data_IF_706042444585
#
_entry.id   IF_706042444585
#
_cell.length_a   1.000
_cell.length_b   1.000
_cell.length_c   1.000
_cell.angle_alpha   90.00
_cell.angle_beta   90.00
_cell.angle_gamma   90.00
#
_symmetry.space_group_name_H-M   'P 1'
#
loop_
_entity.id
_entity.type
_entity.pdbx_description
1 polymer ?
#
# COMPACT_ATOMS: atom_id res chain seq x y z
N UNK A 1 -21.02 -13.93 92.16
CA UNK A 1 -19.70 -13.94 91.94
C UNK A 1 -19.30 -12.59 91.81
N UNK A 2 -18.68 -11.96 92.38
CA UNK A 2 -18.21 -10.54 93.01
C UNK A 2 -16.93 -10.13 91.72
N UNK A 3 -16.46 -8.67 91.51
CA UNK A 3 -15.56 -8.46 90.66
C UNK A 3 -16.28 -6.53 89.74
N UNK A 4 -16.47 -5.43 90.66
CA UNK A 4 -15.75 -4.77 90.79
C UNK A 4 -14.83 -4.13 89.64
N UNK A 5 -14.28 -3.26 89.16
CA UNK A 5 -14.47 -1.59 89.40
C UNK A 5 -13.51 -1.16 88.29
N UNK A 6 -14.55 0.72 87.60
CA UNK A 6 -14.27 1.24 87.75
C UNK A 6 -12.70 1.88 88.19
N UNK A 7 -12.24 3.37 88.02
CA UNK A 7 -12.89 4.41 86.75
C UNK A 7 -11.99 5.14 86.21
N UNK A 8 -12.10 5.91 85.26
CA UNK A 8 -11.62 7.39 84.75
C UNK A 8 -10.21 7.32 85.16
N UNK A 9 -9.28 9.14 84.51
CA UNK A 9 -10.03 10.44 84.32
C UNK A 9 -9.74 11.18 82.99
N UNK A 10 -10.19 12.27 82.73
CA UNK A 10 -10.26 13.83 82.20
C UNK A 10 -8.76 13.60 81.50
N UNK A 11 -8.44 14.40 80.53
CA UNK A 11 -7.95 15.46 80.56
C UNK A 11 -8.25 16.45 79.34
N UNK A 12 -8.33 17.50 79.01
CA UNK A 12 -8.38 18.41 78.20
C UNK A 12 -7.53 18.94 77.70
N UNK A 13 -7.68 19.73 76.23
CA UNK A 13 -6.90 20.25 75.35
C UNK A 13 -7.31 20.84 73.62
N UNK A 14 -8.02 21.99 73.39
CA UNK A 14 -7.58 23.02 72.61
C UNK A 14 -6.85 22.12 71.64
N UNK A 15 -7.24 22.51 70.57
CA UNK A 15 -6.69 23.77 69.78
C UNK A 15 -7.51 24.22 68.11
N UNK A 16 -7.93 25.52 68.13
CA UNK A 16 -8.26 26.18 66.50
C UNK A 16 -7.15 25.81 65.45
N UNK A 17 -7.12 25.47 64.61
CA UNK A 17 -6.86 26.43 63.68
C UNK A 17 -7.20 25.31 61.88
N UNK A 18 -7.46 26.88 61.42
CA UNK A 18 -8.21 27.04 59.96
C UNK A 18 -7.42 25.55 58.66
N UNK A 19 -8.16 25.36 57.52
CA UNK A 19 -8.00 24.66 56.34
C UNK A 19 -8.64 25.41 55.73
N UNK A 20 -9.03 25.51 54.82
CA UNK A 20 -9.25 26.20 53.73
C UNK A 20 -10.27 24.89 52.89
N UNK A 21 -11.59 25.21 52.56
CA UNK A 21 -12.76 24.32 53.02
C UNK A 21 -12.79 24.04 50.99
N UNK A 22 -12.28 23.51 51.18
CA UNK A 22 -12.56 22.27 49.42
C UNK A 22 -13.49 22.49 48.63
N UNK A 23 -12.94 23.32 47.60
CA UNK A 23 -14.11 24.36 46.62
C UNK A 23 -14.22 22.64 45.76
N UNK A 24 -15.77 22.26 46.48
CA UNK A 24 -16.11 20.89 46.30
C UNK A 24 -16.79 21.36 44.24
N UNK A 25 -15.96 21.17 43.25
CA UNK A 25 -16.40 21.94 41.92
C UNK A 25 -17.91 20.84 42.09
N UNK A 26 -18.87 21.21 41.84
CA UNK A 26 -20.06 20.22 40.86
C UNK A 26 -20.07 20.05 39.57
N UNK A 27 -19.70 19.82 38.98
CA UNK A 27 -19.80 19.82 37.60
C UNK A 27 -21.33 19.57 37.04
N UNK A 28 -21.83 19.91 35.99
CA UNK A 28 -23.32 20.07 36.05
C UNK A 28 -24.13 18.97 35.69
N UNK A 29 -24.49 18.48 36.39
CA UNK A 29 -25.10 17.11 35.59
C UNK A 29 -25.85 17.32 34.23
N UNK A 30 -26.33 18.18 33.41
CA UNK A 30 -26.99 18.52 32.54
C UNK A 30 -25.68 18.42 31.45
N UNK A 31 -24.65 18.38 31.54
CA UNK A 31 -23.27 18.50 30.62
C UNK A 31 -23.70 17.19 29.65
N UNK A 32 -23.68 17.37 28.40
CA UNK A 32 -23.17 16.10 27.96
C UNK A 32 -21.56 15.82 27.76
N UNK A 33 -21.16 14.56 28.51
CA UNK A 33 -19.84 14.06 27.99
C UNK A 33 -19.55 14.57 27.05
N UNK A 34 -18.02 15.57 26.66
CA UNK A 34 -17.20 16.32 25.38
C UNK A 34 -16.50 15.38 25.52
N UNK A 35 -16.46 13.77 25.26
CA UNK A 35 -15.47 12.61 25.25
C UNK A 35 -15.99 12.23 23.01
N UNK A 36 -14.87 11.84 22.81
CA UNK A 36 -14.88 11.34 21.46
C UNK A 36 -15.93 10.42 21.47
N UNK A 37 -16.54 10.45 20.68
CA UNK A 37 -17.74 9.15 20.45
C UNK A 37 -16.99 7.80 20.18
N UNK A 38 -17.77 7.15 21.01
CA UNK A 38 -16.49 5.47 21.73
C UNK A 38 -17.69 4.68 20.69
N UNK A 39 -16.57 4.45 19.33
CA UNK A 39 -17.12 3.20 18.48
C UNK A 39 -17.59 2.09 18.96
N UNK A 40 -18.62 1.34 18.59
CA UNK A 40 -18.72 0.38 19.24
C UNK A 40 -18.07 -0.82 18.86
N UNK A 41 -17.23 -1.15 19.94
CA UNK A 41 -16.28 -2.18 20.65
C UNK A 41 -16.16 -3.56 19.36
N UNK A 42 -17.37 -4.22 19.46
CA UNK A 42 -17.53 -5.23 18.30
C UNK A 42 -17.30 -4.49 16.74
N UNK A 43 -17.08 -3.50 16.47
CA UNK A 43 -16.50 -2.87 14.76
C UNK A 43 -15.03 -2.97 15.09
N UNK A 44 -14.66 -2.18 16.65
CA UNK A 44 -13.09 -2.02 16.21
C UNK A 44 -12.51 -3.42 16.13
N UNK A 45 -12.93 -4.33 17.15
CA UNK A 45 -12.39 -6.22 17.22
C UNK A 45 -12.44 -6.48 16.03
N UNK A 46 -13.48 -6.64 14.99
CA UNK A 46 -13.33 -6.87 13.64
C UNK A 46 -12.68 -5.94 12.75
N UNK A 47 -12.46 -5.15 12.70
CA UNK A 47 -11.59 -4.49 11.90
C UNK A 47 -10.39 -4.49 11.99
N UNK A 48 -9.63 -4.96 13.29
CA UNK A 48 -8.29 -4.80 14.18
C UNK A 48 -7.84 -6.65 14.19
N UNK A 49 -8.74 -7.35 13.52
CA UNK A 49 -8.88 -8.74 13.44
C UNK A 49 -8.60 -8.66 11.64
N UNK A 50 -9.66 -8.23 10.66
CA UNK A 50 -8.66 -7.84 9.56
C UNK A 50 -7.66 -7.42 9.06
N UNK A 51 -7.48 -6.38 9.58
CA UNK A 51 -5.98 -5.60 9.69
C UNK A 51 -4.58 -5.89 9.69
N UNK A 52 -4.83 -7.21 11.00
CA UNK A 52 -3.90 -8.08 11.60
C UNK A 52 -3.68 -9.27 10.22
N UNK A 53 -4.84 -10.08 9.76
CA UNK A 53 -5.11 -10.63 8.80
C UNK A 53 -3.66 -10.51 7.40
N UNK A 54 -4.56 -9.00 7.16
CA UNK A 54 -3.58 -8.51 5.92
C UNK A 54 -2.17 -8.78 6.55
N UNK A 55 -2.16 -7.95 7.43
CA UNK A 55 -0.36 -7.80 8.37
C UNK A 55 0.65 -9.27 7.60
N UNK A 56 -0.51 -10.08 8.35
CA UNK A 56 0.23 -11.43 8.38
C UNK A 56 0.80 -11.62 6.89
N UNK A 57 -0.63 -11.76 6.19
CA UNK A 57 -0.14 -12.07 4.76
C UNK A 57 0.99 -11.49 3.99
N UNK A 58 1.31 -9.88 4.06
CA UNK A 58 1.97 -9.26 3.96
C UNK A 58 3.09 -9.48 4.48
N UNK A 59 3.75 -9.58 5.74
CA UNK A 59 5.17 -10.43 5.59
C UNK A 59 5.47 -12.06 5.43
N UNK A 60 4.02 -12.67 4.87
CA UNK A 60 4.56 -13.85 3.94
C UNK A 60 4.82 -13.93 2.57
N UNK A 61 4.17 -12.52 2.81
CA UNK A 61 4.63 -12.12 0.84
C UNK A 61 5.59 -11.37 0.87
N UNK A 62 6.27 -10.71 1.26
CA UNK A 62 7.70 -9.75 1.42
C UNK A 62 8.33 -11.20 1.95
N UNK A 63 8.24 -12.25 2.77
CA UNK A 63 8.75 -13.10 2.73
C UNK A 63 9.42 -13.88 1.51
N UNK A 64 8.49 -13.82 0.54
CA UNK A 64 8.02 -14.75 -0.54
C UNK A 64 9.10 -14.30 -1.62
N UNK A 65 8.81 -12.78 -1.45
CA UNK A 65 9.04 -11.87 -2.20
C UNK A 65 10.67 -11.92 -2.30
N UNK A 66 11.27 -12.21 -1.13
CA UNK A 66 12.77 -11.64 -0.70
C UNK A 66 12.77 -10.20 -0.54
N UNK A 67 11.85 -9.51 -0.77
CA UNK A 67 12.21 -7.91 -0.27
C UNK A 67 11.12 -7.03 0.61
N UNK A 68 11.63 -5.97 1.30
CA UNK A 68 10.16 -5.84 1.86
C UNK A 68 9.80 -4.70 1.44
N UNK A 69 9.76 -3.89 0.07
CA UNK A 69 8.96 -3.04 -0.10
C UNK A 69 8.69 -3.43 -1.80
N UNK A 70 7.46 -3.12 -2.22
CA UNK A 70 7.37 -3.19 -3.83
C UNK A 70 8.90 -2.70 -4.26
N UNK A 71 8.88 -1.42 -4.33
CA UNK A 71 9.91 -0.87 -4.82
C UNK A 71 11.20 -1.30 -5.12
N UNK A 72 11.69 -1.82 -3.96
CA UNK A 72 13.14 -2.92 -3.68
C UNK A 72 12.80 -3.72 -4.43
N UNK A 73 11.89 -4.56 -4.42
CA UNK A 73 11.57 -5.61 -5.60
C UNK A 73 11.30 -5.61 -7.20
N UNK A 74 11.21 -4.80 -7.11
CA UNK A 74 11.15 -4.07 -8.73
C UNK A 74 12.82 -3.76 -9.32
N UNK A 75 13.28 -2.90 -8.11
CA UNK A 75 14.90 -2.46 -8.47
C UNK A 75 15.26 -4.06 -8.70
N UNK A 76 15.49 -5.22 -7.90
CA UNK A 76 16.15 -6.15 -7.24
C UNK A 76 15.92 -7.24 -8.77
N UNK A 77 14.31 -7.16 -9.19
CA UNK A 77 14.07 -7.86 -10.34
C UNK A 77 14.91 -7.40 -11.35
N UNK A 78 14.67 -5.75 -11.86
CA UNK A 78 15.50 -5.24 -12.64
C UNK A 78 16.99 -5.26 -12.87
N UNK A 79 17.84 -5.19 -11.54
CA UNK A 79 19.13 -5.92 -11.36
C UNK A 79 19.54 -7.36 -12.08
N UNK A 80 19.08 -8.40 -11.14
CA UNK A 80 19.07 -9.80 -11.28
C UNK A 80 18.83 -10.20 -12.28
N UNK A 81 17.25 -10.07 -13.03
CA UNK A 81 16.83 -10.46 -13.92
C UNK A 81 16.77 -11.99 -13.80
N UNK A 82 16.24 -12.15 -12.90
CA UNK A 82 15.91 -13.80 -12.74
C UNK A 82 14.90 -14.64 -14.31
N UNK A 83 15.01 -15.72 -13.53
CA UNK A 83 14.16 -16.76 -14.96
C UNK A 83 12.77 -16.20 -14.63
N UNK A 84 11.88 -16.59 -15.38
CA UNK A 84 10.05 -16.65 -15.35
C UNK A 84 9.80 -17.04 -14.06
N UNK A 85 9.95 -18.15 -14.21
CA UNK A 85 9.43 -18.79 -12.89
C UNK A 85 10.01 -18.35 -11.67
N UNK A 86 11.04 -17.73 -11.31
CA UNK A 86 11.63 -17.04 -10.54
C UNK A 86 11.11 -15.99 -9.80
N UNK A 87 10.73 -15.31 -11.35
CA UNK A 87 9.95 -14.29 -11.44
C UNK A 87 8.40 -13.86 -10.59
N UNK A 88 8.31 -15.07 -11.40
CA UNK A 88 6.78 -15.59 -11.23
C UNK A 88 6.47 -15.36 -9.27
N UNK A 89 7.39 -16.39 -8.97
CA UNK A 89 7.53 -17.04 -7.60
C UNK A 89 7.77 -15.42 -6.69
N UNK A 90 8.38 -14.32 -7.13
CA UNK A 90 8.73 -13.23 -6.31
C UNK A 90 7.62 -12.17 -6.00
N UNK A 91 6.98 -12.00 -7.48
CA UNK A 91 5.76 -11.40 -7.51
C UNK A 91 4.19 -11.95 -6.98
N UNK A 92 4.14 -13.36 -6.93
CA UNK A 92 3.21 -13.82 -6.13
C UNK A 92 3.01 -13.58 -4.57
N UNK A 93 4.37 -13.01 -4.17
CA UNK A 93 4.09 -12.51 -2.86
C UNK A 93 3.54 -11.24 -2.61
N UNK A 94 3.27 -10.23 -3.90
CA UNK A 94 2.54 -9.46 -3.81
C UNK A 94 1.16 -9.27 -3.73
N UNK A 95 0.77 -8.86 -2.71
CA UNK A 95 -0.50 -9.08 -2.28
C UNK A 95 -1.85 -8.15 -3.12
N UNK A 96 -2.89 -8.58 -3.69
CA UNK A 96 -4.01 -7.65 -4.55
C UNK A 96 -4.94 -7.04 -2.75
N UNK A 97 -5.14 -5.85 -3.09
CA UNK A 97 -6.17 -5.58 -1.53
C UNK A 97 -7.29 -4.65 -2.16
N UNK A 98 -7.93 -4.44 -1.17
CA UNK A 98 -9.27 -3.61 -1.43
C UNK A 98 -10.27 -4.35 -2.92
N UNK A 99 -10.43 -5.81 -3.27
CA UNK A 99 -11.34 -5.90 -4.28
C UNK A 99 -12.72 -5.84 -3.97
N UNK A 100 -13.19 -5.87 -3.15
CA UNK A 100 -14.33 -4.98 -2.54
C UNK A 100 -14.78 -3.81 -2.85
N UNK A 101 -13.97 -2.83 -3.24
CA UNK A 101 -13.92 -1.29 -3.98
C UNK A 101 -13.09 -1.16 -4.73
N UNK A 102 -13.76 -2.16 -5.56
CA UNK A 102 -13.18 -2.04 -7.45
C UNK A 102 -13.72 -1.34 -8.13
N UNK A 103 -15.14 -0.87 -7.72
CA UNK A 103 -15.86 0.27 -8.37
C UNK A 103 -16.01 1.61 -8.12
N UNK A 104 -14.71 1.84 -7.03
CA UNK A 104 -14.74 3.08 -6.09
C UNK A 104 -13.96 4.38 -7.45
N UNK A 105 -14.64 5.62 -7.87
CA UNK A 105 -13.51 6.39 -7.95
C UNK A 105 -12.26 7.02 -7.97
N UNK A 106 -11.32 7.13 -8.10
CA UNK A 106 -10.19 7.84 -7.69
C UNK A 106 -10.46 9.13 -8.22
N UNK A 107 -9.61 10.31 -7.19
CA UNK A 107 -10.01 11.71 -6.92
C UNK A 107 -8.46 12.44 -7.52
N UNK A 108 -7.99 12.74 -8.67
CA UNK A 108 -6.89 13.21 -8.66
C UNK A 108 -6.92 14.74 -7.58
N UNK A 109 -6.18 14.82 -6.68
CA UNK A 109 -5.70 15.90 -6.01
C UNK A 109 -4.28 17.03 -5.85
N UNK A 110 -3.72 17.69 -5.22
CA UNK A 110 -2.60 18.51 -5.01
C UNK A 110 -3.05 18.79 -3.66
N UNK A 111 -2.39 17.95 -3.23
CA UNK A 111 -2.27 18.63 -1.37
C UNK A 111 -1.40 18.76 -0.81
N UNK A 112 -1.03 19.82 0.19
CA UNK A 112 0.09 20.10 0.75
C UNK A 112 0.31 18.70 2.29
N UNK A 113 1.12 18.32 2.58
CA UNK A 113 1.55 17.43 3.40
C UNK A 113 0.49 16.23 3.83
N UNK A 114 0.11 15.29 3.12
CA UNK A 114 -0.70 14.65 3.01
C UNK A 114 -0.12 13.10 3.97
N UNK A 115 -0.94 12.51 4.65
CA UNK A 115 -0.78 11.48 5.30
C UNK A 115 -0.96 10.24 4.62
N UNK A 116 0.31 9.41 3.94
CA UNK A 116 0.14 8.45 2.99
C UNK A 116 0.63 6.83 3.80
N UNK A 117 -0.46 6.19 2.70
CA UNK A 117 -0.09 4.64 3.02
C UNK A 117 1.75 4.40 2.94
N UNK A 118 1.96 4.30 3.87
CA UNK A 118 4.07 4.06 3.33
C UNK A 118 3.97 2.46 3.66
N UNK A 119 5.08 2.15 2.46
CA UNK A 119 5.72 1.27 2.10
C UNK A 119 4.59 -0.56 2.34
N UNK A 120 3.35 0.15 1.34
CA UNK A 120 2.18 -1.25 1.57
C UNK A 120 3.12 -2.40 0.31
N UNK A 121 3.02 -2.96 1.20
CA UNK A 121 3.43 -4.85 0.35
C UNK A 121 1.99 -5.44 -0.27
N UNK A 122 1.20 -4.42 -0.64
CA UNK A 122 0.46 -4.98 -1.80
C UNK A 122 0.24 -3.81 -2.61
N UNK A 123 -0.73 -3.62 -4.22
CA UNK A 123 -0.96 -3.33 -4.93
C UNK A 123 -2.71 -3.45 -4.78
N UNK A 124 -3.20 -2.17 -5.58
CA UNK A 124 -4.60 -1.62 -6.19
C UNK A 124 -5.04 -2.82 -6.94
N UNK A 125 -6.62 -3.06 -6.69
CA UNK A 125 -7.03 -4.13 -8.06
C UNK A 125 -6.81 -3.69 -9.33
N UNK A 126 -6.84 -4.46 -10.02
CA UNK A 126 -6.92 -4.14 -11.82
C UNK A 126 -7.72 -2.60 -12.34
N UNK A 127 -9.14 -3.28 -11.73
CA UNK A 127 -9.83 -2.08 -12.59
C UNK A 127 -9.53 -0.52 -11.76
N UNK A 128 -9.37 -0.66 -10.46
CA UNK A 128 -9.19 0.48 -9.64
C UNK A 128 -8.12 1.19 -10.06
N UNK A 129 -6.90 0.11 -10.47
CA UNK A 129 -5.81 1.10 -10.36
C UNK A 129 -5.40 1.58 -12.15
N UNK A 130 -6.39 0.73 -12.72
CA UNK A 130 -6.27 1.47 -14.17
C UNK A 130 -7.17 2.80 -13.74
N UNK A 131 -8.49 2.89 -12.79
CA UNK A 131 -9.11 4.11 -13.10
C UNK A 131 -7.67 4.83 -12.24
N UNK A 132 -7.19 5.41 -11.23
CA UNK A 132 -6.30 5.81 -10.72
C UNK A 132 -5.40 6.39 -11.93
N UNK A 133 -4.58 5.63 -12.78
CA UNK A 133 -3.53 6.05 -13.92
C UNK A 133 -4.71 6.91 -14.63
N UNK A 134 -5.56 6.13 -15.18
CA UNK A 134 -6.63 7.57 -15.80
C UNK A 134 -7.08 8.46 -15.48
N UNK A 135 -6.52 8.88 -14.45
CA UNK A 135 -7.11 10.01 -13.39
C UNK A 135 -6.15 10.74 -13.08
N UNK A 136 -4.76 10.38 -13.65
CA UNK A 136 -3.49 11.12 -13.37
C UNK A 136 -3.23 11.88 -14.27
N UNK A 137 -2.47 13.19 -14.69
CA UNK A 137 -2.32 14.18 -15.68
C UNK A 137 -1.65 13.46 -16.44
N UNK A 138 -1.31 13.22 -17.31
CA UNK A 138 -0.10 12.86 -18.30
C UNK A 138 0.92 14.29 -17.70
N UNK A 139 1.89 13.69 -17.20
CA UNK A 139 3.45 14.51 -16.86
C UNK A 139 3.81 14.52 -18.24
N UNK A 140 4.26 15.96 -18.57
CA UNK A 140 5.10 16.10 -19.16
C UNK A 140 6.69 15.39 -19.23
N UNK A 141 7.20 14.22 -19.94
CA UNK A 141 8.06 13.76 -20.03
C UNK A 141 9.26 14.87 -20.82
N UNK A 142 10.22 14.46 -20.64
CA UNK A 142 11.49 15.07 -21.57
C UNK A 142 11.49 14.40 -22.86
N UNK A 143 10.51 13.35 -22.80
CA UNK A 143 9.94 12.19 -24.15
C UNK A 143 9.30 12.92 -24.76
N UNK A 144 7.77 13.51 -24.28
CA UNK A 144 6.69 13.86 -24.64
C UNK A 144 6.87 15.70 -24.83
N UNK A 145 7.95 15.95 -24.48
CA UNK A 145 7.82 17.70 -24.05
C UNK A 145 7.33 18.50 -24.75
N UNK A 146 6.17 18.81 -24.99
CA UNK A 146 5.57 19.83 -25.59
C UNK A 146 6.18 20.99 -25.43
N UNK A 147 7.18 21.68 -26.57
CA UNK A 147 7.39 23.10 -26.21
C UNK A 147 6.63 24.37 -26.67
N UNK A 148 5.60 24.85 -25.79
CA UNK A 148 5.20 25.74 -25.56
C UNK A 148 5.75 27.40 -26.31
N UNK A 149 5.14 27.61 -27.20
CA UNK A 149 5.80 28.41 -27.87
C UNK A 149 5.80 29.81 -27.15
N UNK A 150 6.70 30.45 -26.47
CA UNK A 150 6.76 31.35 -25.31
C UNK A 150 6.50 33.16 -26.15
N UNK A 151 5.43 32.77 -26.73
CA UNK A 151 5.04 34.04 -27.44
C UNK A 151 3.46 34.29 -26.74
N UNK A 152 3.01 33.97 -25.74
CA UNK A 152 2.20 34.71 -24.07
C UNK A 152 2.90 35.22 -23.22
N UNK A 153 3.40 36.20 -23.30
CA UNK A 153 3.65 37.08 -21.95
C UNK A 153 2.54 36.68 -21.25
N UNK A 154 2.56 36.94 -19.79
CA UNK A 154 3.14 37.71 -18.76
C UNK A 154 3.58 36.21 -17.50
N UNK A 155 4.44 36.49 -16.84
CA UNK A 155 4.48 37.11 -14.97
C UNK A 155 5.87 36.13 -14.56
N UNK A 156 6.77 36.95 -13.86
CA UNK A 156 8.06 36.92 -13.68
C UNK A 156 8.00 36.02 -12.23
N UNK A 157 8.21 35.33 -11.61
CA UNK A 157 8.69 34.50 -9.98
C UNK A 157 8.25 33.66 -9.78
N UNK A 158 8.62 32.34 -9.49
CA UNK A 158 8.09 31.49 -8.76
C UNK A 158 9.81 30.87 -8.58
N UNK A 159 10.49 31.63 -7.24
CA UNK A 159 11.57 30.76 -6.87
C UNK A 159 11.66 29.40 -6.57
N UNK A 160 12.53 28.58 -7.18
CA UNK A 160 13.15 27.58 -6.48
C UNK A 160 13.06 26.85 -5.18
N UNK A 161 11.91 27.02 -4.75
CA UNK A 161 11.57 27.07 -2.94
C UNK A 161 11.39 25.41 -2.66
N UNK A 162 13.05 24.93 -2.56
CA UNK A 162 13.06 23.70 -1.31
C UNK A 162 11.49 23.06 -0.90
N UNK A 163 11.52 21.43 -1.57
CA UNK A 163 10.92 20.84 -1.51
C UNK A 163 9.53 21.34 -1.71
N UNK A 164 8.37 20.92 -3.17
CA UNK A 164 7.19 21.23 -3.30
C UNK A 164 6.71 20.99 -2.52
N UNK A 165 6.23 21.26 -1.10
CA UNK A 165 5.20 20.99 0.24
C UNK A 165 4.30 20.40 -0.23
N UNK A 166 3.66 20.53 -1.79
CA UNK A 166 2.26 20.32 -2.62
C UNK A 166 3.21 18.55 -3.57
N UNK A 167 2.44 17.54 -2.70
CA UNK A 167 2.44 17.00 -3.64
C UNK A 167 1.10 16.45 -4.74
N UNK A 168 1.26 15.89 -5.48
CA UNK A 168 0.06 15.33 -6.26
C UNK A 168 -0.23 13.93 -5.74
N UNK A 169 -1.48 13.07 -6.10
CA UNK A 169 -2.54 12.53 -4.68
C UNK A 169 -3.54 12.02 -5.48
N UNK A 170 -3.80 10.73 -5.47
CA UNK A 170 -5.11 10.37 -6.11
C UNK A 170 -5.34 9.77 -4.56
N UNK A 171 -6.62 10.24 -4.17
CA UNK A 171 -7.28 9.99 -3.14
C UNK A 171 -8.44 9.12 -3.20
N UNK A 172 -8.99 8.09 -2.97
CA UNK A 172 -9.64 7.02 -2.87
C UNK A 172 -10.58 6.58 -2.00
N UNK A 173 -11.81 7.28 -1.64
CA UNK A 173 -12.57 7.10 -0.34
C UNK A 173 -13.02 5.46 0.39
N UNK A 174 -12.37 5.64 1.71
CA UNK A 174 -12.57 4.66 2.71
C UNK A 174 -10.83 3.65 2.27
N UNK A 175 -10.30 4.32 1.34
CA UNK A 175 -9.19 3.20 1.53
C UNK A 175 -7.82 3.58 1.28
N UNK A 176 -7.70 5.38 0.91
CA UNK A 176 -6.38 5.90 1.15
C UNK A 176 -6.18 6.88 0.48
N UNK A 177 -5.17 7.64 0.34
CA UNK A 177 -4.01 8.47 -0.13
C UNK A 177 -2.64 8.25 -0.57
N UNK A 178 -2.81 8.24 -2.16
CA UNK A 178 -1.39 7.45 -2.91
C UNK A 178 -0.90 8.58 -3.83
N UNK A 179 0.43 8.51 -3.69
CA UNK A 179 0.88 9.54 -4.22
C UNK A 179 1.22 9.14 -5.89
N UNK A 180 1.14 10.20 -6.88
CA UNK A 180 1.70 9.45 -8.11
C UNK A 180 2.65 8.50 -8.38
N UNK A 181 4.21 8.36 -7.57
CA UNK A 181 5.21 7.23 -7.90
C UNK A 181 4.35 6.09 -7.02
N UNK A 182 3.52 5.86 -6.19
CA UNK A 182 2.60 4.59 -5.65
C UNK A 182 2.13 4.18 -6.76
N UNK A 183 1.15 4.91 -7.29
CA UNK A 183 0.45 4.37 -8.39
C UNK A 183 1.05 3.63 -9.56
N UNK A 184 1.99 4.70 -9.93
CA UNK A 184 3.03 4.24 -11.31
C UNK A 184 3.52 2.86 -10.80
N UNK A 185 4.40 2.68 -9.74
CA UNK A 185 4.68 1.81 -8.99
C UNK A 185 3.86 0.26 -9.21
N UNK A 186 2.72 0.29 -8.21
CA UNK A 186 1.42 -0.07 -8.58
C UNK A 186 1.17 -1.12 -9.71
N UNK A 187 0.97 0.13 -10.90
CA UNK A 187 1.30 -0.21 -12.61
C UNK A 187 2.21 -0.82 -13.01
N UNK A 188 3.54 -0.76 -12.75
CA UNK A 188 4.69 -1.18 -13.17
C UNK A 188 4.49 -2.98 -12.85
N UNK A 189 4.26 -3.25 -11.02
CA UNK A 189 4.29 -4.53 -10.73
C UNK A 189 3.12 -5.29 -11.52
N UNK A 190 2.08 -4.57 -11.93
CA UNK A 190 0.80 -5.32 -12.38
C UNK A 190 1.19 -5.81 -13.57
N UNK A 191 1.71 -5.02 -14.78
CA UNK A 191 1.95 -5.22 -15.56
C UNK A 191 3.38 -6.44 -16.08
N UNK A 192 4.25 -6.24 -15.17
CA UNK A 192 4.91 -7.62 -15.03
C UNK A 192 4.42 -8.77 -14.28
N UNK A 193 3.68 -8.91 -13.81
CA UNK A 193 2.72 -9.75 -13.47
C UNK A 193 1.79 -10.24 -14.54
N UNK A 194 1.45 -9.24 -15.07
CA UNK A 194 0.49 -9.68 -16.64
C UNK A 194 1.91 -10.59 -17.66
N UNK A 195 2.83 -9.92 -17.90
CA UNK A 195 3.71 -10.72 -19.02
C UNK A 195 4.20 -11.61 -18.49
N UNK A 196 4.39 -12.05 -17.08
CA UNK A 196 4.96 -13.44 -16.80
C UNK A 196 3.71 -13.99 -16.58
N UNK A 197 2.65 -14.15 -16.32
CA UNK A 197 1.64 -15.00 -16.73
C UNK A 197 1.25 -15.45 -18.19
N UNK A 198 1.08 -14.17 -19.04
CA UNK A 198 1.18 -14.35 -20.52
C UNK A 198 2.69 -15.60 -21.07
N UNK A 199 3.72 -14.94 -20.37
CA UNK A 199 4.40 -15.77 -21.56
C UNK A 199 4.54 -17.31 -20.37
N UNK A 200 4.25 -17.73 -19.17
CA UNK A 200 3.97 -19.27 -18.99
C UNK A 200 3.09 -19.66 -19.22
N UNK A 201 1.89 -18.83 -19.71
CA UNK A 201 0.65 -19.33 -20.56
C UNK A 201 1.03 -19.35 -21.92
N UNK A 202 2.16 -18.89 -22.48
CA UNK A 202 2.55 -19.19 -23.98
C UNK A 202 3.55 -20.26 -23.85
N UNK A 203 4.16 -20.52 -23.00
CA UNK A 203 5.00 -21.52 -22.69
C UNK A 203 4.21 -22.89 -22.55
N UNK A 204 3.64 -22.98 -21.60
CA UNK A 204 2.21 -23.91 -21.62
C UNK A 204 1.19 -24.28 -22.99
N UNK A 205 1.46 -23.40 -23.80
CA UNK A 205 0.46 -23.53 -25.11
C UNK A 205 1.25 -23.88 -26.33
N UNK A 206 3.02 -23.65 -26.31
CA UNK A 206 3.80 -24.32 -26.95
C UNK A 206 3.92 -25.50 -27.02
N UNK A 207 4.58 -25.78 -25.47
CA UNK A 207 4.35 -27.65 -25.13
C UNK A 207 3.41 -27.82 -25.55
N UNK A 208 2.36 -27.76 -25.48
CA UNK A 208 0.46 -28.70 -25.30
C UNK A 208 0.30 -29.08 -26.95
N UNK A 209 0.46 -27.34 -27.47
CA UNK A 209 -0.65 -27.57 -28.55
C UNK A 209 0.34 -27.09 -29.79
N UNK A 210 1.19 -25.86 -29.80
CA UNK A 210 1.70 -25.14 -30.59
C UNK A 210 2.69 -26.28 -31.58
N UNK A 211 4.00 -27.44 -30.48
CA UNK A 211 4.66 -28.26 -31.07
C UNK A 211 4.00 -29.37 -31.79
N UNK A 212 2.98 -30.05 -31.10
CA UNK A 212 2.46 -31.12 -31.85
C UNK A 212 1.64 -30.76 -33.06
N UNK A 213 1.31 -29.52 -33.31
CA UNK A 213 0.56 -29.42 -34.33
C UNK A 213 1.42 -28.71 -35.38
N UNK A 214 2.55 -28.72 -35.41
CA UNK A 214 4.19 -28.55 -36.30
C UNK A 214 4.34 -30.02 -36.93
N UNK A 215 5.09 -29.91 -38.02
CA UNK A 215 5.73 -30.87 -38.87
C UNK A 215 6.76 -31.81 -37.88
N UNK A 216 7.13 -32.55 -37.75
CA UNK A 216 8.34 -33.37 -37.26
C UNK A 216 9.56 -32.59 -36.95
N UNK A 217 9.83 -31.80 -38.66
CA UNK A 217 10.60 -31.35 -38.81
C UNK A 217 11.05 -30.11 -37.92
N UNK A 218 10.32 -29.30 -37.12
CA UNK A 218 10.34 -28.21 -36.76
C UNK A 218 9.99 -28.54 -35.26
N UNK A 219 9.95 -29.81 -34.50
CA UNK A 219 9.36 -30.05 -33.15
C UNK A 219 11.12 -30.25 -32.73
N UNK A 220 12.73 -29.77 -33.43
CA UNK A 220 13.30 -29.75 -32.18
C UNK A 220 13.48 -28.20 -31.68
N UNK A 221 13.50 -27.28 -32.87
CA UNK A 221 13.60 -25.63 -32.96
C UNK A 221 12.52 -25.41 -31.50
N UNK A 222 10.77 -26.07 -32.02
CA UNK A 222 10.21 -25.89 -30.98
C UNK A 222 10.28 -26.23 -30.17
N UNK A 223 11.12 -26.84 -29.15
CA UNK A 223 11.17 -27.36 -28.31
C UNK A 223 12.06 -26.93 -27.50
N UNK A 224 13.29 -26.19 -28.47
CA UNK A 224 14.53 -25.60 -28.21
C UNK A 224 13.95 -23.80 -27.09
N UNK A 225 13.08 -23.47 -28.06
CA UNK A 225 12.32 -22.10 -27.78
C UNK A 225 11.43 -22.65 -26.76
N UNK A 226 10.77 -23.23 -26.40
CA UNK A 226 10.07 -24.07 -24.92
C UNK A 226 10.59 -24.23 -24.05
N UNK A 227 12.24 -24.54 -24.17
CA UNK A 227 13.04 -24.66 -22.73
C UNK A 227 13.44 -23.37 -22.36
N UNK A 228 14.14 -22.31 -23.81
CA UNK A 228 14.51 -21.07 -23.76
C UNK A 228 13.56 -19.76 -22.51
N UNK A 229 12.39 -20.32 -22.92
CA UNK A 229 11.31 -19.04 -22.36
C UNK A 229 11.33 -18.93 -21.00
N UNK A 230 11.10 -20.17 -20.10
CA UNK A 230 11.33 -20.27 -18.65
C UNK A 230 12.76 -19.44 -18.02
N UNK A 231 13.38 -19.71 -18.86
CA UNK A 231 14.61 -19.63 -18.20
C UNK A 231 15.41 -18.14 -18.28
N UNK A 232 14.69 -17.48 -19.73
CA UNK A 232 14.44 -15.83 -19.61
C UNK A 232 13.90 -15.36 -18.67
N UNK A 233 14.64 -13.30 -18.68
CA UNK A 233 13.69 -12.86 -17.64
C UNK A 233 12.86 -12.23 -18.57
N UNK A 234 11.63 -11.68 -18.12
CA UNK A 234 10.38 -11.03 -19.56
C UNK A 234 11.15 -10.01 -19.68
N UNK A 235 10.57 -9.55 -21.44
CA UNK A 235 10.99 -8.88 -22.31
C UNK A 235 12.24 -8.69 -22.21
N UNK A 236 13.18 -9.77 -22.15
CA UNK A 236 14.37 -10.34 -23.23
C UNK A 236 13.66 -10.92 -24.24
N UNK A 237 14.75 -10.62 -25.59
CA UNK A 237 14.90 -11.37 -26.69
C UNK A 237 15.03 -12.89 -26.95
N UNK A 238 14.36 -13.45 -27.04
CA UNK A 238 14.87 -15.36 -27.08
C UNK A 238 15.39 -15.19 -28.60
N UNK A 239 16.96 -15.29 -28.45
CA UNK A 239 18.22 -15.23 -29.34
C UNK A 239 17.73 -16.50 -30.83
N UNK A 240 17.15 -17.49 -30.55
CA UNK A 240 16.50 -19.14 -30.80
C UNK A 240 15.11 -18.42 -32.29
N UNK A 241 14.31 -17.14 -31.78
CA UNK A 241 13.02 -16.94 -32.52
C UNK A 241 13.83 -15.79 -33.91
N UNK A 242 13.36 -16.26 -35.04
CA UNK A 242 13.88 -15.39 -36.20
C UNK A 242 13.43 -14.11 -36.46
N UNK A 243 13.61 -13.06 -37.11
CA UNK A 243 13.44 -11.77 -37.12
C UNK A 243 12.63 -12.06 -38.01
#
# INVERSE_FOLDING_TARGET
MLKDKRPQPIDSTNDKDSGPAASRIRLNPKTKKVGAPKKLKKVIAAGEQKDRKWYVQAERGSKQAGEVTPEDLMEALTREQPSLHTTQRHLSGVIVKYGEVDGKKPKFRVMKNPVFTIDPFYILPPKLLAACVKCLPVSNTAEDAIEVDASQDTAPGVPKSKYSIAKEVVVIKDVGIYTREQIELFARVHNLKEVVDLDLGMQKWLTCEGIPSLPAAYHELGNKVAEEVPNTYPYMMIQSLPQ
#
